data_IF_617226411963
#
_entry.id   IF_617226411963
#
_cell.length_a   1.000
_cell.length_b   1.000
_cell.length_c   1.000
_cell.angle_alpha   90.00
_cell.angle_beta   90.00
_cell.angle_gamma   90.00
#
_symmetry.space_group_name_H-M   'P 1'
#
loop_
_entity.id
_entity.type
_entity.pdbx_description
1 polymer ?
#
# COMPACT_ATOMS: atom_id res chain seq x y z
N UNK A 1 -20.46 -14.12 24.40
CA UNK A 1 -19.71 -12.85 25.33
C UNK A 1 -18.58 -12.43 24.34
N UNK A 2 -19.27 -11.46 23.97
CA UNK A 2 -17.96 -10.89 23.45
C UNK A 2 -16.54 -10.10 24.56
N UNK A 3 -15.08 -10.37 24.17
CA UNK A 3 -14.32 -10.69 25.16
C UNK A 3 -13.95 -8.77 25.43
N UNK A 4 -13.84 -8.80 26.53
CA UNK A 4 -13.57 -7.66 27.09
C UNK A 4 -12.55 -6.35 26.24
N UNK A 5 -11.52 -7.01 25.38
CA UNK A 5 -10.99 -6.33 24.79
C UNK A 5 -11.86 -5.25 23.17
N UNK A 6 -13.23 -5.89 22.90
CA UNK A 6 -13.85 -5.25 21.64
C UNK A 6 -14.29 -4.39 22.38
N UNK A 7 -15.04 -4.01 23.26
CA UNK A 7 -15.92 -3.06 24.21
C UNK A 7 -14.82 -1.41 24.20
N UNK A 8 -13.47 -2.12 24.67
CA UNK A 8 -12.93 -0.74 24.72
C UNK A 8 -11.90 -0.55 23.42
N UNK A 9 -12.08 -1.05 22.76
CA UNK A 9 -11.72 -0.62 20.95
C UNK A 9 -12.83 0.08 20.78
N UNK A 10 -14.19 -0.16 20.53
CA UNK A 10 -15.31 0.75 20.07
C UNK A 10 -15.60 1.64 20.50
N UNK A 11 -15.15 2.09 22.10
CA UNK A 11 -14.88 3.57 22.74
C UNK A 11 -14.25 4.54 22.29
N UNK A 12 -13.04 3.86 22.58
CA UNK A 12 -11.86 4.63 21.77
C UNK A 12 -12.31 5.40 19.88
N UNK A 13 -12.91 4.29 19.60
CA UNK A 13 -13.13 4.72 17.87
C UNK A 13 -14.26 5.72 18.19
N UNK A 14 -15.05 6.02 19.21
CA UNK A 14 -16.06 6.81 19.40
C UNK A 14 -15.74 8.17 20.04
N UNK A 15 -14.14 8.17 20.24
CA UNK A 15 -13.87 9.61 20.94
C UNK A 15 -12.96 9.80 20.01
N UNK A 16 -12.53 9.43 18.54
CA UNK A 16 -11.71 10.13 17.44
C UNK A 16 -13.23 11.10 16.78
N UNK A 17 -13.06 12.71 16.80
CA UNK A 17 -13.49 13.45 16.65
C UNK A 17 -13.00 13.84 14.67
N UNK A 18 -13.47 12.97 13.88
CA UNK A 18 -12.60 13.57 12.81
C UNK A 18 -12.61 14.85 12.65
N UNK A 19 -11.10 15.14 12.21
CA UNK A 19 -10.93 16.93 12.17
C UNK A 19 -12.23 17.24 10.53
N UNK A 20 -12.77 18.52 10.77
CA UNK A 20 -13.01 18.60 9.38
C UNK A 20 -12.72 19.51 8.92
N UNK A 21 -11.54 19.05 8.28
CA UNK A 21 -10.66 20.02 7.30
C UNK A 21 -10.94 19.76 5.87
N UNK A 22 -11.01 20.59 4.95
CA UNK A 22 -11.58 20.14 3.83
C UNK A 22 -10.29 21.05 2.85
N UNK A 23 -10.38 20.86 1.27
CA UNK A 23 -9.73 21.32 0.45
C UNK A 23 -10.46 22.42 0.21
N UNK A 24 -10.01 23.78 0.56
CA UNK A 24 -10.81 24.81 -0.15
C UNK A 24 -10.05 26.10 -0.18
N UNK A 25 -10.27 27.04 -1.19
CA UNK A 25 -9.97 28.28 -1.57
C UNK A 25 -10.09 29.33 0.07
N UNK A 26 -8.81 29.88 0.39
CA UNK A 26 -9.15 31.02 1.67
C UNK A 26 -9.95 32.05 0.98
N UNK A 27 -10.83 32.59 2.04
CA UNK A 27 -11.92 33.64 1.31
C UNK A 27 -10.99 34.81 1.16
N UNK A 28 -11.31 35.63 -0.25
CA UNK A 28 -10.77 36.58 -0.86
C UNK A 28 -9.78 36.41 -1.63
N UNK A 29 -8.81 35.45 -1.37
CA UNK A 29 -7.75 34.82 -2.20
C UNK A 29 -7.62 33.64 -2.70
N UNK A 30 -6.40 33.65 -3.95
CA UNK A 30 -6.62 32.72 -4.56
C UNK A 30 -5.43 31.25 -3.83
N UNK A 31 -5.73 31.23 -2.53
CA UNK A 31 -4.64 30.50 -1.64
C UNK A 31 -5.34 29.24 -1.89
N UNK A 32 -5.19 27.87 -1.60
CA UNK A 32 -5.37 26.90 -1.47
C UNK A 32 -5.08 26.39 0.08
N UNK A 33 -6.07 25.87 0.97
CA UNK A 33 -5.97 25.39 2.22
C UNK A 33 -6.01 24.40 2.33
N UNK A 34 -5.36 23.33 2.01
CA UNK A 34 -5.12 21.94 2.29
C UNK A 34 -6.12 21.25 3.14
N UNK A 35 -6.41 20.16 2.97
CA UNK A 35 -6.59 19.13 4.16
C UNK A 35 -4.99 18.27 4.22
N UNK A 36 -4.98 18.41 5.97
CA UNK A 36 -3.63 17.58 6.36
C UNK A 36 -3.84 16.41 6.76
N UNK A 37 -5.27 16.02 6.44
CA UNK A 37 -6.14 14.43 6.78
C UNK A 37 -5.38 13.66 5.75
N UNK A 38 -6.23 14.37 4.59
CA UNK A 38 -5.32 13.46 3.34
C UNK A 38 -4.23 13.03 2.75
N UNK A 39 -3.30 14.48 2.56
CA UNK A 39 -2.35 14.19 2.13
C UNK A 39 -1.05 15.72 2.83
N UNK A 40 -1.61 15.47 4.07
CA UNK A 40 -0.54 16.28 5.10
C UNK A 40 1.17 15.21 5.09
N UNK A 41 2.05 16.31 5.56
CA UNK A 41 3.37 15.84 5.59
C UNK A 41 3.72 14.12 6.02
N UNK A 42 2.41 13.91 7.20
CA UNK A 42 2.63 12.68 8.00
C UNK A 42 2.19 11.61 7.29
N UNK A 43 0.95 12.19 6.61
CA UNK A 43 0.17 11.06 5.78
C UNK A 43 1.41 10.62 4.69
N UNK A 44 1.63 11.98 4.01
CA UNK A 44 2.82 11.27 2.68
C UNK A 44 3.77 10.91 2.80
N UNK A 45 4.46 11.13 3.79
CA UNK A 45 6.05 10.27 4.40
C UNK A 45 5.55 8.83 4.81
N UNK A 46 4.31 8.85 5.70
CA UNK A 46 3.84 7.60 5.99
C UNK A 46 3.99 6.10 4.35
N UNK A 47 3.48 7.00 3.18
CA UNK A 47 3.56 6.13 1.92
C UNK A 47 4.73 6.06 1.57
N UNK A 48 5.68 7.38 1.31
CA UNK A 48 6.96 7.14 0.95
C UNK A 48 7.56 6.05 1.74
N UNK A 49 7.57 6.27 2.52
CA UNK A 49 8.27 4.90 3.82
C UNK A 49 7.66 3.47 3.61
N UNK A 50 6.74 3.20 3.37
CA UNK A 50 5.63 2.16 2.96
C UNK A 50 5.95 1.69 1.75
N UNK A 51 6.16 2.50 0.76
CA UNK A 51 6.64 2.07 -0.61
C UNK A 51 8.44 1.71 -0.36
N UNK A 52 9.11 2.32 0.52
CA UNK A 52 10.31 2.42 0.27
C UNK A 52 10.22 0.52 1.28
N UNK A 53 9.60 0.51 2.17
CA UNK A 53 9.74 -1.15 2.59
C UNK A 53 9.47 -1.76 1.72
N UNK A 54 8.18 -2.24 0.41
CA UNK A 54 7.67 -2.68 -0.24
C UNK A 54 8.95 -2.85 -1.35
N UNK A 55 9.60 -1.76 -1.79
CA UNK A 55 11.12 -1.86 -2.40
C UNK A 55 12.18 -2.81 -1.59
N UNK A 56 12.06 -2.52 -0.51
CA UNK A 56 13.17 -3.13 0.36
C UNK A 56 12.96 -5.04 0.51
N UNK A 57 11.95 -4.82 0.41
CA UNK A 57 10.88 -6.44 0.65
C UNK A 57 11.40 -7.07 -0.76
N UNK A 58 10.84 -6.56 -1.84
CA UNK A 58 11.48 -6.73 -3.09
C UNK A 58 12.46 -7.15 -3.47
N UNK A 59 13.57 -6.45 -3.22
CA UNK A 59 14.73 -6.32 -3.72
C UNK A 59 15.46 -7.83 -2.72
N UNK A 60 15.18 -7.70 -1.22
CA UNK A 60 15.47 -9.48 -0.84
C UNK A 60 14.56 -10.33 -1.06
N UNK A 61 13.51 -10.27 -1.88
CA UNK A 61 13.03 -11.61 -2.09
C UNK A 61 11.92 -11.83 -1.06
N UNK A 62 12.02 -11.14 -0.18
CA UNK A 62 11.27 -11.35 1.38
C UNK A 62 9.46 -11.52 1.41
N UNK A 63 9.14 -12.25 0.94
CA UNK A 63 7.44 -12.45 0.55
C UNK A 63 6.15 -12.30 1.88
N UNK A 64 7.45 -11.99 2.97
CA UNK A 64 6.22 -11.92 4.25
C UNK A 64 6.62 -10.53 4.54
N UNK A 65 7.30 -9.87 4.08
CA UNK A 65 7.91 -8.82 4.84
C UNK A 65 7.09 -7.53 3.41
N UNK A 66 6.96 -8.09 2.50
CA UNK A 66 6.11 -8.06 1.37
C UNK A 66 4.47 -7.48 1.99
N UNK A 67 3.95 -9.05 2.36
CA UNK A 67 2.94 -9.02 2.92
C UNK A 67 2.21 -8.16 3.92
N UNK A 68 3.19 -8.38 4.84
CA UNK A 68 3.14 -7.31 6.31
C UNK A 68 2.98 -5.40 6.20
N UNK A 69 3.61 -5.59 4.78
CA UNK A 69 3.44 -4.02 4.36
C UNK A 69 2.27 -3.72 3.94
N UNK A 70 1.65 -4.51 2.41
CA UNK A 70 0.37 -4.32 2.29
C UNK A 70 -0.35 -4.16 3.64
N UNK A 71 -0.44 -5.52 4.41
CA UNK A 71 -1.72 -5.11 5.42
C UNK A 71 -1.57 -3.39 6.29
N UNK A 72 -0.65 -3.18 6.49
CA UNK A 72 -1.05 -1.70 7.46
C UNK A 72 -1.23 -0.78 6.37
N UNK A 73 -0.64 -1.04 4.86
CA UNK A 73 -0.99 0.46 4.17
C UNK A 73 -2.19 0.34 3.37
N UNK A 74 -3.15 -1.00 3.57
CA UNK A 74 -4.38 -1.22 3.12
C UNK A 74 -5.39 -0.96 4.43
N UNK A 75 -4.80 -0.76 5.17
CA UNK A 75 -6.20 0.12 6.62
C UNK A 75 -5.54 1.44 6.42
N UNK A 76 -4.57 1.54 6.57
CA UNK A 76 -4.50 3.52 6.15
C UNK A 76 -5.27 4.04 4.84
N UNK A 77 -5.05 3.27 3.90
CA UNK A 77 -5.50 3.40 2.62
C UNK A 77 -7.22 2.98 2.51
N UNK A 78 -7.93 2.64 3.01
CA UNK A 78 -9.14 2.34 3.37
C UNK A 78 -9.36 3.77 4.37
N UNK A 79 -9.08 3.83 5.04
CA UNK A 79 -8.82 5.57 6.14
C UNK A 79 -9.17 6.40 5.35
N UNK A 80 -8.22 6.36 4.20
CA UNK A 80 -8.08 7.99 3.58
C UNK A 80 -9.35 7.99 2.39
N UNK A 81 -9.20 6.67 2.29
CA UNK A 81 -10.66 6.21 0.65
C UNK A 81 -12.18 6.95 2.10
N UNK A 82 -12.73 6.40 2.96
CA UNK A 82 -13.47 7.02 3.53
C UNK A 82 -13.02 8.72 3.87
N UNK A 83 -12.13 9.43 4.04
CA UNK A 83 -12.11 10.79 4.45
C UNK A 83 -12.16 11.35 3.00
N UNK A 84 -11.44 10.81 2.46
CA UNK A 84 -12.18 11.34 0.27
C UNK A 84 -13.44 11.28 -0.09
N UNK A 85 -14.20 10.31 0.42
CA UNK A 85 -15.77 10.82 0.01
C UNK A 85 -16.42 11.39 0.92
N UNK A 86 -15.98 11.36 2.19
CA UNK A 86 -16.84 12.57 3.11
C UNK A 86 -16.52 13.59 2.41
N UNK A 87 -15.23 14.30 2.53
CA UNK A 87 -14.93 15.88 1.93
C UNK A 87 -15.50 15.74 0.33
N UNK A 88 -15.32 15.36 -0.65
CA UNK A 88 -15.92 15.58 -1.56
C UNK A 88 -17.76 15.69 -1.63
N UNK A 89 -18.27 15.19 -0.42
CA UNK A 89 -19.50 15.08 -0.09
C UNK A 89 -19.82 16.55 0.46
N UNK A 90 -19.01 17.19 1.21
CA UNK A 90 -18.93 18.78 1.31
C UNK A 90 -18.00 19.43 0.93
N UNK A 91 -18.66 19.60 -0.41
CA UNK A 91 -17.97 20.74 -1.03
C UNK A 91 -15.97 20.56 -1.25
N UNK A 92 -15.59 19.92 -1.02
CA UNK A 92 -14.00 20.28 -1.14
C UNK A 92 -13.91 20.38 -2.39
N UNK A 93 -12.22 21.00 -2.68
CA UNK A 93 -11.73 21.04 -4.17
C UNK A 93 -11.73 19.13 -4.31
N UNK A 94 -12.66 18.27 -4.71
CA UNK A 94 -13.09 17.29 -4.96
C UNK A 94 -11.78 16.58 -5.61
N UNK A 95 -11.69 17.06 -6.79
CA UNK A 95 -10.80 15.78 -7.80
C UNK A 95 -9.33 16.34 -7.70
N UNK A 96 -9.11 17.60 -7.42
CA UNK A 96 -7.58 17.74 -6.71
C UNK A 96 -7.33 16.47 -5.78
N UNK A 97 -8.25 16.62 -4.57
CA UNK A 97 -7.65 15.43 -3.34
C UNK A 97 -7.79 14.30 -4.29
N UNK A 98 -8.90 13.82 -5.06
CA UNK A 98 -8.75 12.64 -5.23
C UNK A 98 -7.65 11.88 -6.29
N UNK A 99 -7.17 13.25 -7.01
CA UNK A 99 -5.60 12.74 -7.67
C UNK A 99 -4.72 12.48 -6.86
N UNK A 100 -4.51 13.57 -5.50
CA UNK A 100 -3.47 13.35 -4.74
C UNK A 100 -3.25 12.22 -4.34
N UNK A 101 -4.68 11.90 -4.02
CA UNK A 101 -5.05 10.07 -3.08
C UNK A 101 -4.87 8.94 -4.35
N UNK A 102 -4.90 9.45 -5.28
CA UNK A 102 -4.84 8.37 -6.34
C UNK A 102 -3.16 7.87 -6.57
N UNK A 103 -2.38 9.36 -6.72
CA UNK A 103 -0.81 8.75 -7.15
C UNK A 103 -0.48 8.24 -5.37
N UNK A 104 -0.54 8.86 -3.93
CA UNK A 104 -0.18 8.53 -2.95
C UNK A 104 -0.50 6.94 -3.08
N UNK A 105 -1.90 6.76 -3.01
CA UNK A 105 -2.51 5.46 -2.41
C UNK A 105 -2.82 3.99 -3.43
N UNK A 106 -2.98 4.64 -4.68
CA UNK A 106 -2.87 3.90 -5.86
C UNK A 106 -1.93 3.50 -6.34
N UNK A 107 -1.70 4.77 -7.16
CA UNK A 107 -0.20 4.63 -7.76
C UNK A 107 1.27 3.89 -7.49
N UNK A 108 1.38 4.62 -6.09
CA UNK A 108 2.42 4.33 -5.34
C UNK A 108 2.20 2.88 -5.02
N UNK A 109 0.81 2.56 -4.18
CA UNK A 109 1.13 0.89 -4.07
C UNK A 109 1.04 0.03 -5.00
N UNK A 110 0.78 0.58 -6.17
CA UNK A 110 0.59 -0.62 -7.01
C UNK A 110 1.85 -0.58 -7.90
N UNK A 111 3.13 0.26 -7.69
CA UNK A 111 4.56 0.13 -7.94
C UNK A 111 4.81 -0.67 -7.11
N UNK A 112 4.83 -0.31 -5.64
CA UNK A 112 5.46 -1.26 -4.69
C UNK A 112 4.99 -3.23 -4.79
N UNK A 113 3.51 -2.61 -5.28
CA UNK A 113 2.90 -4.29 -4.97
C UNK A 113 2.24 -4.87 -6.07
N UNK A 114 1.79 -3.93 -7.63
CA UNK A 114 0.74 -4.34 -8.36
C UNK A 114 1.01 -5.94 -9.25
N UNK A 115 2.26 -6.25 -9.60
CA UNK A 115 2.33 -7.66 -9.57
C UNK A 115 2.20 -8.58 -8.64
N UNK A 116 2.44 -8.02 -7.62
CA UNK A 116 2.10 -9.45 -6.35
C UNK A 116 0.95 -9.23 -5.83
N UNK A 117 -0.22 -8.08 -6.24
CA UNK A 117 -1.71 -7.94 -5.88
C UNK A 117 -2.23 -9.62 -6.04
N UNK A 118 -1.76 -9.96 -6.98
CA UNK A 118 -2.13 -11.63 -7.35
C UNK A 118 -1.54 -12.53 -5.54
N UNK A 119 -0.57 -12.45 -5.12
CA UNK A 119 -0.09 -13.48 -4.14
C UNK A 119 -0.35 -12.20 -2.72
N UNK A 120 -0.50 -13.48 -1.48
CA UNK A 120 -0.91 -13.12 -0.15
C UNK A 120 -1.89 -13.62 0.40
N UNK A 121 -2.19 -13.41 1.71
CA UNK A 121 -3.45 -14.29 2.12
C UNK A 121 -4.43 -13.42 2.31
N UNK A 122 -6.15 -14.55 1.60
CA UNK A 122 -6.65 -14.08 1.06
C UNK A 122 -7.60 -12.49 1.41
N UNK A 123 -7.44 -12.56 2.96
CA UNK A 123 -7.95 -11.35 3.36
C UNK A 123 -7.71 -9.99 3.17
N UNK A 124 -6.09 -10.01 3.09
CA UNK A 124 -5.31 -8.98 2.45
C UNK A 124 -5.95 -8.28 1.20
N UNK A 125 -5.78 -9.56 0.03
CA UNK A 125 -6.19 -9.81 -1.31
C UNK A 125 -7.35 -9.23 -0.87
N UNK A 126 -8.47 -9.66 -0.64
CA UNK A 126 -9.72 -9.21 -0.64
C UNK A 126 -9.96 -7.81 -0.04
N UNK A 127 -9.08 -7.34 0.69
CA UNK A 127 -9.95 -5.72 1.77
C UNK A 127 -9.01 -4.65 0.22
N UNK A 128 -7.97 -5.06 0.06
CA UNK A 128 -7.22 -4.40 -1.37
C UNK A 128 -8.17 -4.06 -2.39
N UNK A 129 -8.62 -5.61 -2.94
CA UNK A 129 -9.26 -5.55 -4.17
C UNK A 129 -10.54 -5.00 -3.86
N UNK A 130 -11.26 -4.56 -2.52
CA UNK A 130 -12.69 -3.91 -2.27
C UNK A 130 -12.45 -2.44 -2.15
N UNK A 131 -11.57 -2.13 -1.86
CA UNK A 131 -10.46 -0.67 -2.01
C UNK A 131 -10.63 -0.13 -3.33
N UNK A 132 -9.74 -0.73 -3.62
CA UNK A 132 -9.79 -0.47 -5.35
C UNK A 132 -10.70 -0.60 -6.50
N UNK A 133 -11.72 -1.36 -5.99
CA UNK A 133 -13.10 -1.60 -6.74
C UNK A 133 -13.49 -0.12 -6.56
N UNK A 134 -13.64 0.00 -5.52
CA UNK A 134 -14.74 1.07 -4.77
C UNK A 134 -14.28 2.26 -5.51
N UNK A 135 -12.81 2.74 -5.02
CA UNK A 135 -12.21 3.31 -5.50
C UNK A 135 -12.79 3.72 -6.89
N UNK A 136 -12.33 2.76 -8.07
CA UNK A 136 -12.10 2.90 -9.11
C UNK A 136 -13.70 2.95 -9.59
N UNK A 137 -15.02 2.62 -9.00
CA UNK A 137 -16.00 2.54 -9.14
C UNK A 137 -16.89 3.79 -9.29
N UNK A 138 -16.20 4.30 -8.14
CA UNK A 138 -16.97 6.86 -7.78
C UNK A 138 -16.03 7.12 -8.67
N UNK A 139 -15.19 6.32 -9.62
CA UNK A 139 -14.67 7.55 -10.20
C UNK A 139 -15.19 8.88 -11.29
N UNK A 140 -16.46 7.69 -11.78
CA UNK A 140 -17.24 8.43 -12.89
C UNK A 140 -18.38 9.25 -12.06
N UNK A 141 -18.84 8.91 -10.87
CA UNK A 141 -19.32 10.10 -9.97
C UNK A 141 -18.73 10.95 -9.54
N UNK A 142 -16.87 11.28 -9.37
CA UNK A 142 -15.97 12.09 -8.97
C UNK A 142 -15.70 13.46 -10.56
N UNK A 143 -15.46 12.70 -11.52
CA UNK A 143 -15.23 13.83 -12.52
C UNK A 143 -16.36 13.40 -13.32
N UNK A 144 -17.91 13.18 -13.49
CA UNK A 144 -18.49 13.59 -14.21
C UNK A 144 -19.50 14.62 -13.23
N UNK A 145 -19.78 14.34 -12.15
CA UNK A 145 -20.63 15.10 -11.05
C UNK A 145 -19.67 16.20 -10.33
N UNK A 146 -18.47 16.17 -9.80
CA UNK A 146 -17.80 16.99 -8.58
C UNK A 146 -16.41 17.73 -9.82
N UNK A 147 -16.76 17.70 -10.71
CA UNK A 147 -15.68 18.38 -12.00
C UNK A 147 -15.13 19.73 -11.49
N UNK A 148 -16.36 20.68 -11.38
CA UNK A 148 -16.20 21.82 -10.87
C UNK A 148 -16.39 22.27 -9.77
N UNK A 149 -16.17 21.11 -8.59
CA UNK A 149 -16.70 21.20 -7.20
C UNK A 149 -15.71 22.04 -6.87
N UNK A 150 -16.03 23.25 -5.69
CA UNK A 150 -14.71 23.99 -5.11
C UNK A 150 -13.89 25.20 -6.16
N UNK A 151 -14.04 24.95 -7.38
CA UNK A 151 -13.96 26.05 -8.46
C UNK A 151 -14.35 27.55 -7.70
N UNK A 152 -13.15 28.31 -7.81
CA UNK A 152 -13.35 29.22 -7.95
C UNK A 152 -12.77 30.20 -9.08
N UNK A 153 -13.83 31.44 -9.54
CA UNK A 153 -13.63 32.18 -11.17
C UNK A 153 -12.42 32.85 -10.70
N UNK A 154 -11.22 33.31 -11.47
CA UNK A 154 -9.95 34.08 -11.56
C UNK A 154 -9.21 33.17 -10.75
N UNK A 155 -9.29 32.08 -10.49
CA UNK A 155 -8.03 31.10 -9.51
C UNK A 155 -7.83 30.08 -10.56
N UNK A 156 -6.92 29.85 -10.81
CA UNK A 156 -6.16 28.50 -11.87
C UNK A 156 -5.97 27.74 -10.88
N UNK A 157 -6.41 26.36 -10.90
CA UNK A 157 -5.94 25.27 -10.49
C UNK A 157 -5.08 24.23 -11.74
N UNK A 158 -3.77 24.33 -11.49
CA UNK A 158 -3.09 23.24 -12.10
C UNK A 158 -2.83 21.76 -12.09
N UNK A 159 -2.98 21.36 -12.76
CA UNK A 159 -2.76 19.63 -13.31
C UNK A 159 -1.10 19.44 -13.43
N UNK A 160 -0.26 18.66 -12.98
CA UNK A 160 0.92 18.54 -13.12
C UNK A 160 1.26 16.68 -14.06
N UNK A 161 1.64 16.73 -14.96
CA UNK A 161 1.67 15.89 -16.39
C UNK A 161 3.26 15.85 -16.94
N UNK A 162 3.92 16.16 -16.35
CA UNK A 162 5.52 16.28 -17.17
C UNK A 162 5.62 17.85 -17.34
N UNK A 163 4.43 19.00 -17.34
CA UNK A 163 4.47 19.95 -17.44
C UNK A 163 3.36 20.44 -17.02
N UNK A 164 3.05 22.05 -16.48
CA UNK A 164 1.78 22.32 -15.81
C UNK A 164 0.89 22.99 -16.85
N UNK A 165 -0.49 22.56 -16.67
CA UNK A 165 -1.28 22.73 -17.18
C UNK A 165 -2.81 23.52 -16.54
N UNK A 166 -3.56 23.92 -17.36
CA UNK A 166 -4.91 23.99 -16.52
C UNK A 166 -5.67 22.84 -16.28
N UNK A 167 -6.16 22.84 -15.14
CA UNK A 167 -6.68 21.81 -14.69
C UNK A 167 -8.26 21.39 -15.25
N UNK A 168 -8.90 22.39 -15.54
CA UNK A 168 -10.33 22.55 -15.82
C UNK A 168 -10.59 22.66 -17.27
N UNK A 169 -8.84 22.61 -18.31
CA UNK A 169 -8.95 22.37 -19.89
C UNK A 169 -10.25 21.26 -20.29
N UNK A 170 -10.78 21.57 -21.10
CA UNK A 170 -11.96 20.95 -21.83
C UNK A 170 -11.49 19.54 -22.16
N UNK A 171 -10.23 19.53 -22.55
CA UNK A 171 -9.50 17.96 -23.49
C UNK A 171 -9.22 17.34 -22.25
N UNK A 172 -8.79 18.22 -21.44
CA UNK A 172 -8.54 17.14 -19.95
C UNK A 172 -9.37 16.59 -18.73
N UNK A 173 -10.73 17.15 -18.62
CA UNK A 173 -11.53 16.86 -18.28
C UNK A 173 -12.47 15.54 -18.97
N UNK A 174 -12.73 15.73 -20.50
CA UNK A 174 -12.88 14.84 -20.91
C UNK A 174 -12.31 13.51 -20.92
N UNK A 175 -10.74 13.53 -21.17
CA UNK A 175 -10.02 12.56 -20.63
C UNK A 175 -10.30 11.84 -19.49
N UNK A 176 -10.40 12.42 -18.34
CA UNK A 176 -10.90 11.94 -17.40
C UNK A 176 -12.02 11.11 -17.03
N UNK A 177 -13.02 12.24 -17.80
CA UNK A 177 -14.51 11.40 -17.41
C UNK A 177 -14.37 10.05 -18.78
N UNK A 178 -13.42 9.92 -19.93
CA UNK A 178 -13.46 8.65 -20.58
C UNK A 178 -12.57 7.84 -19.59
N UNK A 179 -11.21 8.00 -19.25
CA UNK A 179 -10.75 6.99 -18.24
C UNK A 179 -11.33 6.40 -17.75
N UNK A 180 -12.50 7.51 -16.62
CA UNK A 180 -13.22 6.94 -15.15
C UNK A 180 -14.30 5.65 -15.60
N UNK A 181 -14.49 5.97 -16.44
CA UNK A 181 -15.59 4.28 -17.47
C UNK A 181 -14.90 3.44 -17.81
N UNK A 182 -13.57 3.17 -18.39
CA UNK A 182 -12.71 2.26 -18.22
C UNK A 182 -12.54 1.78 -16.63
N UNK A 183 -12.06 2.72 -16.18
CA UNK A 183 -11.04 2.15 -14.50
C UNK A 183 -12.49 1.72 -14.11
N UNK A 184 -13.52 2.09 -14.07
CA UNK A 184 -14.89 1.63 -13.37
C UNK A 184 -14.94 -0.47 -13.97
N UNK A 185 -14.56 -0.38 -15.07
CA UNK A 185 -14.95 -1.62 -15.68
C UNK A 185 -13.92 -2.73 -15.05
N UNK A 186 -12.91 -2.12 -14.78
CA UNK A 186 -11.56 -2.87 -13.69
C UNK A 186 -11.94 -3.32 -12.20
N UNK A 187 -12.56 -1.84 -12.18
CA UNK A 187 -13.38 -1.62 -10.51
C UNK A 187 -14.18 -2.51 -10.15
N UNK A 188 -15.17 -3.34 -11.14
CA UNK A 188 -16.18 -4.05 -10.89
C UNK A 188 -15.53 -5.52 -10.98
N UNK A 189 -14.78 -5.42 -11.73
CA UNK A 189 -13.90 -6.85 -11.59
C UNK A 189 -12.97 -7.20 -10.38
N UNK A 190 -12.26 -6.06 -9.53
CA UNK A 190 -11.90 -6.11 -8.47
C UNK A 190 -13.06 -6.35 -7.25
N UNK A 191 -14.07 -5.71 -7.28
CA UNK A 191 -15.02 -5.57 -6.46
C UNK A 191 -15.51 -7.29 -6.07
N UNK A 192 -15.81 -7.71 -7.63
CA UNK A 192 -16.13 -9.25 -7.52
C UNK A 192 -15.37 -9.99 -6.79
N UNK A 193 -13.39 -9.87 -7.37
CA UNK A 193 -12.64 -10.72 -6.93
C UNK A 193 -12.48 -10.80 -5.27
N UNK A 194 -12.52 -9.47 -4.80
CA UNK A 194 -12.49 -9.00 -3.64
C UNK A 194 -13.69 -9.56 -2.65
N UNK A 195 -15.22 -9.85 -3.20
CA UNK A 195 -15.89 -10.52 -1.97
C UNK A 195 -16.06 -12.04 -2.68
N UNK A 196 -15.40 -12.83 -3.68
CA UNK A 196 -14.76 -13.82 -3.44
C UNK A 196 -14.33 -13.97 -2.94
N UNK A 197 -13.27 -13.33 -2.30
CA UNK A 197 -11.70 -14.17 -1.67
C UNK A 197 -12.16 -13.36 -0.26
N UNK A 198 -12.97 -12.80 -0.29
CA UNK A 198 -14.44 -12.59 1.20
C UNK A 198 -14.55 -13.86 1.73
N UNK A 199 -15.47 -14.13 0.92
CA UNK A 199 -16.48 -14.80 1.11
C UNK A 199 -15.56 -16.82 1.14
N UNK A 200 -14.27 -16.69 0.98
CA UNK A 200 -13.62 -17.67 0.95
C UNK A 200 -12.81 -18.14 2.22
N UNK A 201 -12.40 -16.80 2.20
CA UNK A 201 -11.40 -16.35 4.07
C UNK A 201 -12.14 -16.73 4.91
N UNK A 202 -13.49 -16.31 4.73
CA UNK A 202 -14.85 -16.85 5.88
C UNK A 202 -15.02 -18.40 6.16
N UNK A 203 -15.15 -18.84 4.69
CA UNK A 203 -15.01 -20.47 4.62
C UNK A 203 -13.85 -20.69 5.54
N UNK A 204 -12.86 -20.61 5.17
CA UNK A 204 -11.83 -21.15 5.72
C UNK A 204 -11.41 -21.32 7.23
N UNK A 205 -11.90 -19.78 8.02
CA UNK A 205 -12.44 -19.46 9.23
C UNK A 205 -13.35 -20.63 10.11
N UNK A 206 -14.59 -20.95 9.28
CA UNK A 206 -15.79 -21.41 9.57
C UNK A 206 -15.11 -22.70 9.73
N UNK A 207 -14.86 -23.52 8.06
CA UNK A 207 -14.93 -24.92 7.95
C UNK A 207 -13.12 -25.26 8.74
N UNK A 208 -12.39 -24.98 8.56
CA UNK A 208 -11.00 -24.84 8.91
C UNK A 208 -11.15 -25.56 10.09
N UNK A 209 -11.61 -24.45 10.99
CA UNK A 209 -11.37 -24.60 12.39
C UNK A 209 -11.93 -26.18 13.04
N UNK A 210 -12.23 -26.74 12.22
CA UNK A 210 -12.94 -28.37 12.87
C UNK A 210 -11.84 -28.97 11.80
N UNK A 211 -10.83 -29.17 11.05
CA UNK A 211 -9.67 -29.56 10.75
C UNK A 211 -8.73 -29.52 11.45
N UNK A 212 -8.78 -29.33 12.99
CA UNK A 212 -7.59 -29.25 13.72
C UNK A 212 -7.27 -30.33 14.49
N UNK A 213 -7.84 -31.60 13.83
CA UNK A 213 -6.81 -32.88 14.33
C UNK A 213 -6.33 -33.69 12.51
N UNK A 214 -5.85 -33.05 11.45
CA UNK A 214 -4.93 -33.63 10.75
C UNK A 214 -3.59 -33.16 11.18
N UNK A 215 -3.36 -34.26 12.18
CA UNK A 215 -1.91 -33.63 13.05
C UNK A 215 -0.55 -34.65 11.67
N UNK A 216 0.23 -33.81 12.12
CA UNK A 216 1.73 -34.90 11.64
C UNK A 216 1.74 -35.18 10.68
N UNK A 217 1.57 -34.77 9.40
CA UNK A 217 1.94 -34.91 7.84
C UNK A 217 3.63 -33.82 7.71
N UNK A 218 4.40 -34.26 9.07
CA UNK A 218 5.64 -34.35 8.59
C UNK A 218 5.74 -34.46 7.14
N UNK A 219 5.08 -34.08 6.25
CA UNK A 219 5.78 -35.14 4.95
C UNK A 219 7.14 -34.21 4.41
N UNK A 220 8.28 -35.31 3.78
CA UNK A 220 8.96 -34.79 3.61
C UNK A 220 9.49 -34.42 2.13
N UNK A 221 8.53 -33.66 2.04
CA UNK A 221 8.55 -32.76 0.69
C UNK A 221 9.63 -31.67 0.51
N UNK A 222 11.04 -31.91 0.65
CA UNK A 222 12.01 -31.18 1.12
C UNK A 222 12.88 -30.95 -0.11
N UNK A 223 13.04 -32.01 -1.14
CA UNK A 223 13.52 -31.75 -2.09
C UNK A 223 13.82 -31.33 -3.56
N UNK A 224 12.50 -30.73 -4.04
CA UNK A 224 12.35 -30.00 -5.28
C UNK A 224 11.70 -28.66 -5.24
N UNK A 225 11.63 -27.75 -3.94
CA UNK A 225 11.21 -26.42 -3.38
C UNK A 225 12.66 -25.81 -3.86
N UNK A 226 13.69 -25.96 -3.63
CA UNK A 226 14.79 -25.08 -3.64
C UNK A 226 15.27 -24.34 -5.48
N UNK A 227 14.54 -24.84 -6.12
CA UNK A 227 14.79 -24.90 -7.64
C UNK A 227 13.40 -23.57 -8.00
N UNK A 228 12.69 -23.37 -7.21
CA UNK A 228 11.78 -22.44 -7.34
C UNK A 228 11.71 -21.35 -6.85
N UNK A 229 12.47 -21.38 -5.48
CA UNK A 229 12.86 -20.06 -4.70
C UNK A 229 13.41 -19.42 -5.68
N UNK A 230 14.84 -19.93 -5.81
CA UNK A 230 15.42 -19.08 -6.72
C UNK A 230 14.88 -17.68 -8.00
N UNK A 231 14.48 -18.99 -8.66
CA UNK A 231 13.28 -18.31 -9.53
C UNK A 231 12.63 -16.72 -9.32
N UNK A 232 11.69 -17.11 -8.39
CA UNK A 232 11.38 -16.30 -7.78
C UNK A 232 11.95 -15.01 -7.04
N UNK A 233 13.23 -15.30 -6.30
CA UNK A 233 14.08 -14.51 -6.01
C UNK A 233 14.60 -13.37 -7.27
N UNK A 234 14.73 -13.99 -8.67
CA UNK A 234 15.04 -13.15 -9.71
C UNK A 234 13.60 -12.51 -10.21
N UNK A 235 12.46 -12.77 -9.84
CA UNK A 235 11.25 -12.20 -10.59
C UNK A 235 11.43 -10.70 -9.39
N UNK A 236 11.16 -11.30 -8.32
CA UNK A 236 10.81 -9.54 -7.46
C UNK A 236 11.89 -8.87 -7.83
N UNK A 237 13.08 -9.21 -7.90
CA UNK A 237 14.54 -7.93 -7.93
C UNK A 237 14.16 -7.74 -9.87
N UNK A 238 13.68 -8.00 -10.15
CA UNK A 238 13.17 -7.62 -11.81
C UNK A 238 11.84 -6.15 -11.58
N UNK A 239 11.24 -7.02 -10.66
CA UNK A 239 9.57 -5.78 -10.14
C UNK A 239 10.51 -5.00 -9.53
N UNK A 240 11.33 -5.18 -8.33
CA UNK A 240 11.66 -4.05 -7.63
C UNK A 240 12.75 -2.53 -8.69
N UNK A 241 13.09 -3.07 -9.73
CA UNK A 241 13.56 -1.51 -10.34
C UNK A 241 12.44 -1.10 -11.09
N UNK A 242 11.27 -2.15 -11.14
CA UNK A 242 10.13 -1.49 -12.37
C UNK A 242 9.31 -0.67 -10.93
N UNK A 243 9.54 -0.63 -10.00
CA UNK A 243 8.64 -0.31 -8.99
C UNK A 243 9.58 0.80 -8.07
N UNK A 244 10.54 0.92 -8.09
CA UNK A 244 12.12 2.16 -8.10
C UNK A 244 11.51 2.84 -9.03
N UNK A 245 11.58 2.79 -10.31
CA UNK A 245 11.09 3.81 -11.27
C UNK A 245 9.40 4.39 -11.36
N UNK A 246 8.48 3.53 -11.74
CA UNK A 246 7.28 3.80 -11.05
C UNK A 246 6.52 4.63 -9.72
N UNK A 247 7.35 4.10 -8.71
CA UNK A 247 7.04 5.07 -7.43
C UNK A 247 7.99 6.69 -7.25
N UNK A 248 9.11 6.39 -7.84
CA UNK A 248 9.53 7.75 -8.26
C UNK A 248 8.85 8.75 -8.95
N UNK A 249 8.30 8.84 -9.92
CA UNK A 249 7.49 9.59 -10.76
C UNK A 249 5.56 9.54 -10.06
N UNK A 250 5.49 8.60 -9.51
CA UNK A 250 4.34 9.04 -8.57
C UNK A 250 4.89 9.56 -7.35
N UNK A 251 5.93 9.55 -6.45
CA UNK A 251 6.34 10.69 -5.38
C UNK A 251 6.30 12.24 -6.34
N UNK A 252 7.09 12.14 -7.15
CA UNK A 252 7.16 13.50 -8.04
C UNK A 252 5.59 13.96 -8.05
N UNK A 253 4.71 12.98 -9.25
CA UNK A 253 3.78 14.19 -9.25
C UNK A 253 3.10 14.43 -8.03
N UNK A 254 2.61 13.49 -6.98
CA UNK A 254 2.27 14.05 -5.51
C UNK A 254 2.94 15.58 -5.03
N UNK A 255 4.02 15.66 -4.71
CA UNK A 255 5.02 17.13 -4.64
C UNK A 255 4.69 18.28 -5.79
N UNK A 256 4.88 17.83 -6.97
CA UNK A 256 4.26 18.66 -8.54
C UNK A 256 3.16 19.06 -8.14
N UNK A 257 2.31 18.51 -7.95
CA UNK A 257 0.49 18.78 -7.42
C UNK A 257 0.70 19.75 -6.23
N UNK A 258 1.07 19.29 -5.11
CA UNK A 258 1.04 20.14 -3.89
C UNK A 258 2.09 21.44 -4.12
N UNK A 259 3.18 21.53 -4.86
CA UNK A 259 3.99 22.69 -4.92
C UNK A 259 3.72 23.91 -5.93
N UNK A 260 2.69 22.31 -7.01
CA UNK A 260 2.84 23.63 -8.48
C UNK A 260 0.97 24.44 -8.58
N UNK A 261 0.79 24.50 -6.97
CA UNK A 261 -0.86 25.06 -6.65
C UNK A 261 -0.76 25.95 -4.92
N UNK A 262 0.93 25.79 -4.61
CA UNK A 262 1.25 26.47 -3.73
C UNK A 262 -0.02 26.14 -2.84
N UNK A 263 -0.17 24.44 -2.22
CA UNK A 263 -1.19 24.23 -1.35
C UNK A 263 -0.80 24.38 -0.07
N UNK A 264 -1.53 25.29 0.77
CA UNK A 264 -0.89 25.54 1.95
C UNK A 264 -1.42 24.52 3.07
N UNK A 265 -0.52 24.47 3.90
CA UNK A 265 -0.48 22.62 5.09
C UNK A 265 0.08 23.61 6.56
N UNK A 266 -0.29 24.71 6.70
CA UNK A 266 1.09 25.50 7.65
C UNK A 266 0.19 25.41 8.81
N UNK A 267 -1.51 24.94 8.66
CA UNK A 267 -2.51 24.77 9.77
C UNK A 267 -2.23 23.16 10.49
N UNK A 268 -1.55 22.53 9.41
CA UNK A 268 -0.83 20.97 9.76
C UNK A 268 -0.29 20.96 11.06
N UNK A 269 -0.60 20.48 11.86
CA UNK A 269 1.15 20.55 13.15
C UNK A 269 1.05 19.01 12.95
N UNK A 270 2.02 18.57 13.31
CA UNK A 270 2.61 16.71 13.40
C UNK A 270 2.22 16.34 14.40
N UNK A 271 1.87 17.42 15.55
CA UNK A 271 0.78 16.64 16.71
C UNK A 271 -0.41 16.21 16.66
N UNK A 272 -1.16 16.77 15.05
CA UNK A 272 -2.22 16.09 14.64
C UNK A 272 -2.68 14.95 14.56
N UNK A 273 -2.81 13.93 15.90
CA UNK A 273 -3.29 12.49 15.74
C UNK A 273 -3.69 11.79 14.32
N UNK A 274 -4.12 12.69 13.27
CA UNK A 274 -4.64 11.96 11.90
C UNK A 274 -3.02 12.22 11.22
N UNK A 275 -2.21 13.10 11.32
CA UNK A 275 -0.83 12.71 10.64
C UNK A 275 0.16 12.00 11.46
N UNK A 276 0.26 11.89 12.55
CA UNK A 276 0.78 10.95 13.73
C UNK A 276 0.37 9.58 13.44
N UNK A 277 -1.11 9.20 13.31
CA UNK A 277 -0.99 7.95 13.57
C UNK A 277 -0.13 7.65 11.91
N UNK A 278 -0.49 7.77 10.53
CA UNK A 278 -0.30 6.91 9.32
C UNK A 278 1.32 6.92 9.14
N UNK A 279 2.04 8.49 10.27
CA UNK A 279 3.76 8.61 10.18
C UNK A 279 4.37 7.15 10.59
N UNK A 280 3.64 7.22 12.21
CA UNK A 280 4.51 6.04 12.88
C UNK A 280 4.08 4.81 12.60
N UNK A 281 2.49 4.04 11.44
CA UNK A 281 2.32 3.13 10.84
C UNK A 281 3.54 2.89 9.83
N UNK A 282 4.13 4.03 9.20
CA UNK A 282 5.26 3.94 7.91
C UNK A 282 6.66 3.56 8.46
N UNK A 283 6.70 4.67 9.77
CA UNK A 283 7.72 4.21 10.36
C UNK A 283 8.11 2.75 10.69
N UNK A 284 6.98 2.51 11.61
CA UNK A 284 6.96 0.87 11.89
C UNK A 284 6.84 -0.20 10.71
N UNK A 285 6.72 0.21 9.92
CA UNK A 285 6.09 -0.92 8.85
C UNK A 285 8.27 -1.01 7.76
N UNK A 286 8.64 0.53 7.78
CA UNK A 286 9.96 0.42 7.60
C UNK A 286 10.60 -0.27 8.62
N UNK A 287 10.77 0.29 9.29
CA UNK A 287 11.48 -0.57 10.92
C UNK A 287 10.99 -2.06 10.80
N UNK A 288 10.04 -2.79 10.85
CA UNK A 288 9.77 -4.29 10.87
C UNK A 288 10.39 -5.22 9.90
N UNK A 289 10.19 -4.48 8.36
CA UNK A 289 10.44 -4.58 7.15
C UNK A 289 12.15 -5.08 6.73
N UNK A 290 13.06 -3.58 7.20
CA UNK A 290 14.53 -4.03 7.80
C UNK A 290 14.66 -5.06 8.01
N UNK A 291 14.13 -5.09 9.35
CA UNK A 291 14.33 -6.32 10.41
C UNK A 291 14.34 -7.64 10.05
N UNK A 292 13.28 -7.76 9.59
CA UNK A 292 12.78 -8.70 8.97
C UNK A 292 13.88 -8.83 7.82
N UNK A 293 13.66 -8.63 6.95
CA UNK A 293 15.13 -8.46 6.07
C UNK A 293 16.31 -8.92 6.17
N UNK A 294 17.21 -8.27 7.01
CA UNK A 294 18.47 -8.65 7.95
C UNK A 294 18.22 -9.77 8.75
N UNK A 295 17.49 -10.05 9.75
CA UNK A 295 17.54 -11.27 10.08
C UNK A 295 17.47 -12.77 9.42
N UNK A 296 16.63 -12.28 8.09
CA UNK A 296 16.74 -13.36 7.23
C UNK A 296 17.88 -13.69 6.53
N UNK A 297 19.20 -12.67 6.17
CA UNK A 297 20.46 -12.69 5.35
C UNK A 297 21.06 -13.46 6.80
N UNK A 298 20.80 -12.99 7.81
CA UNK A 298 21.54 -13.75 8.83
C UNK A 298 21.50 -15.33 9.54
N UNK A 299 20.60 -15.34 9.01
CA UNK A 299 19.53 -16.94 8.91
C UNK A 299 20.76 -17.30 7.92
N UNK A 300 20.25 -17.09 7.04
CA UNK A 300 21.17 -17.97 5.65
C UNK A 300 22.49 -18.26 5.73
N UNK A 301 23.39 -16.48 6.22
CA UNK A 301 24.67 -16.80 6.44
C UNK A 301 25.33 -18.20 7.30
N UNK A 302 24.36 -18.30 8.59
CA UNK A 302 24.42 -19.09 9.48
C UNK A 302 24.37 -20.39 9.01
N UNK A 303 23.11 -20.83 8.23
CA UNK A 303 22.90 -21.96 7.41
C UNK A 303 24.23 -22.71 6.21
N UNK A 304 24.80 -21.51 5.69
CA UNK A 304 25.60 -21.63 5.03
C UNK A 304 26.98 -22.19 5.61
N UNK A 305 27.22 -21.61 6.87
CA UNK A 305 28.25 -21.79 7.70
C UNK A 305 28.51 -23.48 8.37
N UNK A 306 26.97 -23.97 8.36
CA UNK A 306 26.98 -25.02 8.92
C UNK A 306 27.07 -25.99 7.91
N UNK A 307 26.55 -25.92 6.66
CA UNK A 307 26.70 -26.81 5.46
C UNK A 307 28.30 -27.42 5.42
N UNK A 308 29.08 -25.64 5.06
CA UNK A 308 30.15 -25.75 4.90
C UNK A 308 31.42 -26.35 6.03
N UNK A 309 30.78 -26.33 7.40
CA UNK A 309 31.43 -27.29 8.41
C UNK A 309 30.92 -28.86 8.26
N UNK A 310 29.45 -29.34 8.18
CA UNK A 310 29.57 -30.59 7.78
C UNK A 310 30.37 -31.17 7.07
N UNK A 311 30.16 -30.35 5.55
CA UNK A 311 30.79 -31.05 4.22
C UNK A 311 32.79 -31.72 4.50
N UNK A 312 32.98 -30.33 5.42
CA UNK A 312 34.38 -30.20 5.72
C UNK A 312 34.91 -31.79 7.05
N UNK A 313 33.69 -32.00 8.14
CA UNK A 313 33.93 -33.33 8.54
C UNK A 313 34.00 -34.68 7.86
N UNK A 314 32.60 -34.55 6.90
CA UNK A 314 33.04 -35.66 5.81
C UNK A 314 34.22 -36.14 5.15
N UNK A 315 34.90 -35.09 4.82
CA UNK A 315 35.99 -34.57 3.94
C UNK A 315 36.91 -35.31 5.03
N UNK A 316 37.30 -34.75 6.13
CA UNK A 316 37.77 -35.41 7.22
C UNK A 316 38.18 -36.85 7.65
N UNK A 317 36.64 -37.59 7.94
CA UNK A 317 36.21 -38.51 8.12
C UNK A 317 36.66 -39.64 7.10
N UNK A 318 36.56 -39.60 5.69
CA UNK A 318 36.68 -39.88 4.73
C UNK A 318 38.86 -40.34 4.59
N UNK A 319 39.33 -39.24 4.75
CA UNK A 319 40.35 -39.28 4.85
C UNK A 319 40.84 -40.59 5.96
N UNK A 320 40.76 -40.57 6.86
CA UNK A 320 40.87 -41.71 8.30
C UNK A 320 41.06 -42.75 7.75
N UNK A 321 39.45 -43.05 7.27
CA UNK A 321 39.34 -44.45 6.70
C UNK A 321 40.42 -44.52 5.47
N UNK A 322 41.17 -43.88 4.81
CA UNK A 322 41.83 -44.36 3.53
C UNK A 322 43.21 -44.48 3.97
N UNK A 323 43.85 -43.97 5.08
CA UNK A 323 44.73 -43.99 6.11
C UNK A 323 45.23 -45.92 6.55
N UNK A 324 44.09 -45.63 6.97
CA UNK A 324 43.97 -47.38 7.96
C UNK A 324 43.69 -48.44 7.25
N UNK A 325 43.62 -48.45 5.72
CA UNK A 325 43.03 -49.15 4.74
C UNK A 325 44.84 -49.22 3.73
N UNK A 326 45.77 -48.92 4.41
CA UNK A 326 46.82 -48.39 3.56
C UNK A 326 47.85 -49.34 4.34
#
# INVERSE_FOLDING_TARGET
MAPKSTRLLFSLLSLAAPSMQVTHYETGSCQIIGDPDLYGIGVRVSYYLAFASGVIALLFGNARAVEDVKKGNAIVGFSLFIILVRNARQGSLAVLEWELVFTMVFLLMSAAYGPLCVFGDRATRAVLSIVYGLYSVLQPWVFFSLADQGRKEGCELRMFLFAYFDFYNTHWVGFLKFQSILITIVGVFFLGFGVLNTVRAVKDIYYGRNSGNSGNRDDGEDSDSDSDEDGQRDIFRGFAVISVASGSIAIAFTEKLVSGNNIDLSEASFTSTSQLIPFLVGVASFFSTVWTCVGDIMKERARGTRDVEEVREVMNDGKSEGQANA
#
